data_IF_459612625162
#
_entry.id   IF_459612625162
#
_cell.length_a   1.000
_cell.length_b   1.000
_cell.length_c   1.000
_cell.angle_alpha   90.00
_cell.angle_beta   90.00
_cell.angle_gamma   90.00
#
_symmetry.space_group_name_H-M   'P 1'
#
loop_
_entity.id
_entity.type
_entity.pdbx_description
1 polymer ?
#
# COMPACT_ATOMS: atom_id res chain seq x y z
N UNK A 1 -14.65 0.58 -2.35
CA UNK A 1 -16.41 1.14 -2.89
C UNK A 1 -16.68 2.42 -1.49
N UNK A 2 -17.00 3.55 -1.89
CA UNK A 2 -17.64 4.27 -1.07
C UNK A 2 -18.64 5.41 -1.53
N UNK A 3 -19.47 5.44 -0.85
CA UNK A 3 -20.62 6.64 -1.25
C UNK A 3 -20.30 7.63 -1.27
N UNK A 4 -20.55 8.33 -1.85
CA UNK A 4 -20.44 10.07 -1.78
C UNK A 4 -20.36 10.64 -0.51
N UNK A 5 -21.89 10.09 0.19
CA UNK A 5 -22.15 10.79 1.40
C UNK A 5 -21.37 10.48 2.15
N UNK A 6 -21.00 9.08 2.12
CA UNK A 6 -20.37 8.61 3.67
C UNK A 6 -19.12 9.32 3.45
N UNK A 7 -18.20 9.61 1.78
CA UNK A 7 -17.08 9.85 2.22
C UNK A 7 -17.12 11.51 3.05
N UNK A 8 -18.14 12.29 2.50
CA UNK A 8 -18.08 13.72 3.39
C UNK A 8 -18.38 13.32 4.80
N UNK A 9 -19.01 12.33 5.04
CA UNK A 9 -19.36 12.49 6.60
C UNK A 9 -17.99 11.54 7.26
N UNK A 10 -17.35 10.84 6.77
CA UNK A 10 -15.82 10.16 7.35
C UNK A 10 -15.09 11.01 7.22
N UNK A 11 -14.42 12.03 5.92
CA UNK A 11 -13.23 12.96 5.66
C UNK A 11 -13.17 14.07 6.61
N UNK A 12 -13.60 14.48 7.72
CA UNK A 12 -13.25 15.53 8.86
C UNK A 12 -12.55 14.52 9.79
N UNK A 13 -13.74 13.63 9.90
CA UNK A 13 -12.96 12.25 10.62
C UNK A 13 -11.70 11.92 10.65
N UNK A 14 -11.73 11.61 9.72
CA UNK A 14 -10.31 11.07 9.17
C UNK A 14 -8.78 12.09 8.91
N UNK A 15 -9.20 13.02 8.77
CA UNK A 15 -7.87 14.54 9.00
C UNK A 15 -7.91 14.42 10.29
N UNK A 16 -9.09 14.24 11.53
CA UNK A 16 -8.50 14.84 12.60
C UNK A 16 -8.04 13.46 13.52
N UNK A 17 -8.53 12.12 13.54
CA UNK A 17 -7.65 11.22 13.80
C UNK A 17 -6.49 10.56 13.12
N UNK A 18 -5.77 11.16 11.96
CA UNK A 18 -4.46 11.05 11.33
C UNK A 18 -4.06 11.93 11.58
N UNK A 19 -3.86 13.47 12.09
CA UNK A 19 -3.18 14.29 12.97
C UNK A 19 -3.05 13.98 14.61
N UNK A 20 -4.05 13.19 15.16
CA UNK A 20 -4.57 12.64 16.56
C UNK A 20 -3.08 11.56 16.58
N UNK A 21 -3.26 11.18 15.45
CA UNK A 21 -2.24 9.96 15.43
C UNK A 21 -0.86 10.86 15.34
N UNK A 22 -0.37 11.59 14.18
CA UNK A 22 0.97 12.10 14.20
C UNK A 22 1.25 12.70 15.00
N UNK A 23 0.50 13.22 15.86
CA UNK A 23 1.05 14.11 17.03
C UNK A 23 0.92 13.08 18.71
N UNK A 24 0.48 12.17 18.16
CA UNK A 24 0.91 11.05 20.05
C UNK A 24 2.50 10.33 19.83
N UNK A 25 3.09 10.51 20.37
CA UNK A 25 4.45 10.02 20.34
C UNK A 25 4.58 8.39 19.89
N UNK A 26 3.55 7.64 20.92
CA UNK A 26 3.39 6.50 21.15
C UNK A 26 3.08 5.32 20.07
N UNK A 27 1.79 6.37 19.15
CA UNK A 27 1.32 5.95 17.65
C UNK A 27 2.30 5.97 16.95
N UNK A 28 3.13 7.29 16.88
CA UNK A 28 4.65 7.70 16.23
C UNK A 28 5.67 6.46 16.27
N UNK A 29 5.75 5.93 17.54
CA UNK A 29 7.29 4.78 18.13
C UNK A 29 6.40 3.82 16.98
N UNK A 30 5.55 3.49 17.48
CA UNK A 30 4.85 2.16 16.60
C UNK A 30 5.05 1.85 14.90
N UNK A 31 3.83 3.31 15.00
CA UNK A 31 3.39 3.18 13.34
C UNK A 31 5.10 3.57 12.23
N UNK A 32 6.13 4.36 13.02
CA UNK A 32 7.27 4.94 12.61
C UNK A 32 7.17 5.26 11.30
N UNK A 33 6.09 6.83 11.48
CA UNK A 33 5.45 7.77 10.63
C UNK A 33 4.59 6.80 9.55
N UNK A 34 4.82 5.73 9.20
CA UNK A 34 4.08 4.63 8.30
C UNK A 34 2.69 4.37 8.17
N UNK A 35 1.77 4.35 7.68
CA UNK A 35 0.21 3.68 7.49
C UNK A 35 -0.40 4.32 8.24
N UNK A 36 -0.16 5.95 9.00
CA UNK A 36 -0.87 6.40 9.83
C UNK A 36 -2.22 7.04 9.57
N UNK A 37 -2.20 7.42 8.25
CA UNK A 37 -3.33 8.01 7.38
C UNK A 37 -4.30 6.71 7.28
N UNK A 38 -3.97 5.77 7.16
CA UNK A 38 -4.74 4.32 6.99
C UNK A 38 -5.49 3.85 8.36
N UNK A 39 -4.66 4.04 9.18
CA UNK A 39 -5.23 3.72 10.29
C UNK A 39 -6.17 4.94 11.09
N UNK A 40 -5.50 6.40 10.63
CA UNK A 40 -6.64 6.87 10.45
C UNK A 40 -8.04 6.83 9.70
N UNK A 41 -8.20 6.62 9.16
CA UNK A 41 -9.37 5.74 7.76
C UNK A 41 -10.25 5.19 8.76
N UNK A 42 -9.25 3.96 9.11
CA UNK A 42 -10.21 2.97 9.68
C UNK A 42 -10.82 3.19 11.01
N UNK A 43 -10.47 3.80 12.09
CA UNK A 43 -10.39 4.32 13.06
C UNK A 43 -12.04 5.25 12.72
N UNK A 44 -11.41 6.53 11.69
CA UNK A 44 -12.80 7.28 11.25
C UNK A 44 -14.15 6.37 10.23
N UNK A 45 -13.92 5.25 9.67
CA UNK A 45 -14.93 4.70 9.53
C UNK A 45 -15.52 3.77 10.38
N UNK A 46 -15.14 3.27 11.28
CA UNK A 46 -15.51 2.38 12.17
C UNK A 46 -16.37 3.53 13.28
N UNK A 47 -16.04 4.60 13.77
CA UNK A 47 -16.10 5.55 14.21
C UNK A 47 -18.16 5.81 13.85
N UNK A 48 -18.34 5.53 12.80
CA UNK A 48 -19.29 6.09 12.10
C UNK A 48 -19.87 4.99 11.60
N UNK A 49 -19.80 3.79 11.84
CA UNK A 49 -20.22 2.16 11.59
C UNK A 49 -20.21 2.19 9.69
N UNK A 50 -19.05 2.53 9.16
CA UNK A 50 -18.99 2.33 7.47
C UNK A 50 -18.35 1.20 7.09
N UNK A 51 -18.57 0.48 6.88
CA UNK A 51 -18.07 -1.33 6.43
C UNK A 51 -17.99 -1.66 5.57
N UNK A 52 -16.87 -1.80 4.92
CA UNK A 52 -16.29 -2.38 3.53
C UNK A 52 -16.31 -3.56 3.56
N UNK A 53 -16.50 -4.06 2.66
CA UNK A 53 -16.37 -5.63 1.90
C UNK A 53 -14.77 -6.06 1.74
N UNK A 54 -14.19 -7.00 2.03
CA UNK A 54 -12.95 -7.04 1.43
C UNK A 54 -13.11 -8.25 0.39
N UNK A 55 -12.21 -7.59 -0.53
CA UNK A 55 -12.31 -8.64 -2.21
C UNK A 55 -11.28 -8.73 -2.08
N UNK A 56 -10.59 -10.28 -1.40
CA UNK A 56 -8.81 -10.68 -1.28
C UNK A 56 -8.37 -10.49 -3.36
N UNK A 57 -8.81 -10.72 -3.70
CA UNK A 57 -8.40 -10.68 -5.11
C UNK A 57 -8.38 -9.28 -5.78
N UNK A 58 -9.10 -8.12 -5.28
CA UNK A 58 -8.68 -6.78 -5.55
C UNK A 58 -7.62 -6.56 -5.53
N UNK A 59 -6.89 -6.26 -5.27
CA UNK A 59 -5.57 -5.73 -4.32
C UNK A 59 -4.15 -6.83 -3.66
N UNK A 60 -3.33 -7.24 -4.28
CA UNK A 60 -2.28 -8.39 -3.95
C UNK A 60 -1.13 -7.78 -3.64
N UNK A 61 -0.29 -8.29 -2.33
CA UNK A 61 0.82 -7.62 -2.19
C UNK A 61 1.46 -8.75 -1.91
N UNK A 62 1.93 -9.89 -2.48
CA UNK A 62 2.52 -10.96 -2.69
C UNK A 62 4.13 -10.66 -2.47
N UNK A 63 5.04 -9.53 -2.76
CA UNK A 63 6.25 -9.28 -2.44
C UNK A 63 6.59 -8.92 -1.08
N UNK A 64 5.89 -8.75 -0.11
CA UNK A 64 6.03 -8.03 1.06
C UNK A 64 6.00 -9.23 2.01
N UNK A 65 5.38 -10.60 1.76
CA UNK A 65 4.38 -11.18 2.66
C UNK A 65 5.31 -12.32 2.99
N UNK A 66 6.36 -12.90 2.37
CA UNK A 66 6.93 -14.08 2.75
C UNK A 66 6.17 -15.20 2.60
N UNK A 67 5.22 -15.28 1.35
CA UNK A 67 4.10 -15.94 1.04
C UNK A 67 4.26 -16.60 -0.32
N UNK A 68 4.39 -17.41 -0.93
CA UNK A 68 4.44 -18.24 -1.97
C UNK A 68 3.27 -17.38 -2.64
N UNK A 69 3.53 -17.09 -4.36
CA UNK A 69 2.80 -16.48 -5.38
C UNK A 69 1.37 -18.15 -5.68
N UNK A 70 0.37 -17.65 -5.50
CA UNK A 70 -0.69 -18.57 -5.81
C UNK A 70 -0.73 -19.12 -7.17
N UNK A 71 -0.48 -20.25 -8.06
CA UNK A 71 -1.10 -20.56 -9.16
C UNK A 71 -1.43 -19.77 -9.73
N UNK A 72 -2.95 -19.75 -9.14
CA UNK A 72 -3.93 -18.75 -9.81
C UNK A 72 -3.89 -17.14 -9.79
N UNK A 73 -2.81 -17.08 -9.33
CA UNK A 73 -2.27 -15.23 -9.10
C UNK A 73 -3.08 -14.21 -10.56
N UNK A 74 -2.15 -14.89 -11.61
CA UNK A 74 -2.39 -14.17 -12.81
C UNK A 74 -3.86 -14.39 -13.33
N UNK A 75 -4.59 -15.06 -12.51
CA UNK A 75 -6.28 -14.98 -13.09
C UNK A 75 -6.99 -14.08 -12.60
N UNK A 76 -6.22 -14.25 -11.12
CA UNK A 76 -7.67 -13.29 -10.04
C UNK A 76 -6.97 -12.43 -9.54
N UNK A 77 -5.87 -11.31 -9.65
CA UNK A 77 -5.32 -10.53 -9.15
C UNK A 77 -5.77 -9.25 -9.67
N UNK A 78 -6.82 -8.77 -9.83
CA UNK A 78 -6.56 -6.90 -10.36
C UNK A 78 -5.88 -5.93 -10.06
N UNK A 79 -5.57 -5.69 -9.37
CA UNK A 79 -4.48 -5.10 -8.75
C UNK A 79 -3.34 -5.50 -8.00
N UNK A 80 -1.73 -5.36 -9.00
CA UNK A 80 -0.55 -5.50 -8.07
C UNK A 80 -0.03 -4.50 -7.31
N UNK A 81 0.11 -4.71 -6.22
CA UNK A 81 0.68 -3.76 -5.25
C UNK A 81 2.08 -3.85 -4.76
N UNK A 82 2.94 -3.33 -4.80
CA UNK A 82 4.15 -3.42 -4.43
C UNK A 82 4.77 -2.14 -3.40
N UNK A 83 5.04 -2.64 -2.33
CA UNK A 83 5.96 -1.08 -1.84
C UNK A 83 7.43 -1.13 -1.62
N UNK A 84 7.88 -1.85 -1.99
CA UNK A 84 9.75 -2.30 -2.42
C UNK A 84 10.32 -2.27 -4.09
N UNK A 85 11.05 -1.96 -4.34
CA UNK A 85 11.54 -2.13 -5.65
C UNK A 85 11.97 -3.19 -5.28
N UNK A 86 11.50 -4.13 -6.78
CA UNK A 86 11.50 -5.52 -7.18
C UNK A 86 12.72 -5.81 -8.12
N UNK A 87 14.21 -6.27 -7.50
CA UNK A 87 15.60 -6.20 -7.53
C UNK A 87 16.13 -7.71 -7.87
N UNK A 88 16.31 -7.57 -9.24
CA UNK A 88 17.03 -9.27 -9.71
C UNK A 88 18.24 -8.79 -10.61
N UNK A 89 19.23 -10.18 -10.91
CA UNK A 89 19.97 -10.24 -11.30
C UNK A 89 19.57 -11.03 -13.09
N UNK A 90 19.60 -10.12 -13.90
CA UNK A 90 19.26 -11.40 -14.85
C UNK A 90 19.89 -12.91 -15.10
N UNK A 91 20.28 -13.28 -14.12
CA UNK A 91 20.01 -14.80 -13.93
C UNK A 91 19.14 -15.02 -12.67
N UNK A 92 17.94 -14.51 -12.59
CA UNK A 92 17.07 -14.50 -11.70
C UNK A 92 17.10 -14.35 -10.13
N UNK A 93 18.47 -13.98 -9.65
CA UNK A 93 18.73 -13.92 -7.94
C UNK A 93 18.09 -12.52 -7.63
N UNK A 94 17.30 -12.61 -6.49
CA UNK A 94 16.65 -11.10 -5.94
C UNK A 94 18.39 -10.68 -5.28
N UNK A 95 17.98 -9.14 -5.25
CA UNK A 95 19.08 -8.31 -4.76
C UNK A 95 18.76 -8.35 -3.32
N UNK A 96 20.31 -7.74 -2.93
CA UNK A 96 20.08 -7.40 -1.42
C UNK A 96 18.77 -6.02 -1.08
N UNK A 97 18.78 -5.85 -0.30
CA UNK A 97 18.45 -4.20 0.62
C UNK A 97 19.16 -3.52 0.37
N UNK A 98 18.51 -2.39 -0.47
CA UNK A 98 19.04 -0.96 -1.10
C UNK A 98 19.80 -1.65 -1.79
N UNK A 99 19.99 -2.43 -2.84
CA UNK A 99 20.48 -2.41 -3.66
C UNK A 99 19.82 -3.00 -5.57
N UNK A 100 20.27 -1.75 -6.28
CA UNK A 100 19.92 -1.88 -7.76
C UNK A 100 19.95 -2.99 -8.13
N UNK A 101 19.18 -3.96 -9.25
CA UNK A 101 19.40 -5.05 -9.45
C UNK A 101 19.65 -4.87 -11.03
N UNK A 102 20.06 -5.97 -11.97
CA UNK A 102 20.17 -5.54 -13.54
C UNK A 102 18.99 -5.46 -13.90
N UNK A 103 18.15 -6.28 -13.56
CA UNK A 103 16.69 -5.72 -13.84
C UNK A 103 15.93 -5.12 -12.39
N UNK A 104 15.15 -4.37 -12.90
CA UNK A 104 14.57 -3.71 -11.70
C UNK A 104 13.13 -2.75 -11.82
N UNK A 105 12.33 -3.16 -11.34
CA UNK A 105 11.22 -2.62 -11.21
C UNK A 105 10.69 -1.89 -9.78
N UNK A 106 11.07 -0.18 -10.06
CA UNK A 106 10.91 0.72 -8.61
C UNK A 106 9.98 1.78 -9.02
N UNK A 107 9.26 2.22 -8.77
CA UNK A 107 8.49 3.24 -8.68
C UNK A 107 9.37 4.56 -8.42
N UNK A 108 10.60 4.21 -7.90
CA UNK A 108 11.81 5.51 -7.10
C UNK A 108 12.62 5.63 -8.75
N UNK A 109 12.43 5.05 -9.58
CA UNK A 109 13.04 5.18 -11.18
C UNK A 109 12.15 6.58 -11.64
N UNK A 110 10.75 6.41 -11.35
CA UNK A 110 9.93 7.63 -11.64
C UNK A 110 9.96 8.75 -10.78
N UNK A 111 10.59 8.74 -10.26
CA UNK A 111 10.03 10.26 -8.96
C UNK A 111 9.89 11.59 -9.39
N UNK A 112 10.11 11.71 -10.33
CA UNK A 112 10.37 13.16 -11.42
C UNK A 112 9.22 12.98 -12.44
N UNK A 113 9.03 11.99 -13.07
CA UNK A 113 7.95 11.84 -14.00
C UNK A 113 7.13 10.55 -14.18
N UNK A 114 6.23 10.50 -14.47
CA UNK A 114 5.45 9.22 -14.96
C UNK A 114 6.52 7.99 -16.43
N UNK A 115 6.38 6.72 -15.51
CA UNK A 115 7.16 6.31 -16.33
C UNK A 115 7.05 5.94 -18.57
N UNK A 116 8.37 5.24 -18.87
CA UNK A 116 7.86 6.09 -20.78
C UNK A 116 6.90 4.91 -21.13
N UNK A 117 6.09 4.89 -22.29
CA UNK A 117 5.42 4.07 -22.53
C UNK A 117 5.98 2.91 -23.42
N UNK A 118 5.67 1.94 -23.07
CA UNK A 118 6.48 0.39 -23.90
C UNK A 118 7.49 -0.11 -23.16
N UNK A 119 7.41 -0.49 -22.08
CA UNK A 119 8.43 -1.07 -20.83
C UNK A 119 8.40 -2.25 -21.23
#
# INVERSE_FOLDING_TARGET
LIHLDQLRLITPRWLNFSLGLRSNDDAEAVMQGWVQEMWGYSIAAASIGIRHRIVHDFQVEYGSLNRDVPDDFYDKAYIFHYTYGIEYTLNGRPQGVHQIGEWSLDKRHYGADHPPRGL
#
